data_IF_753916865883
#
_entry.id   IF_753916865883
#
_cell.length_a   1.000
_cell.length_b   1.000
_cell.length_c   1.000
_cell.angle_alpha   90.00
_cell.angle_beta   90.00
_cell.angle_gamma   90.00
#
_symmetry.space_group_name_H-M   'P 1'
#
loop_
_entity.id
_entity.type
_entity.pdbx_description
1 polymer ?
#
# COMPACT_ATOMS: atom_id res chain seq x y z
N UNK A 1 1.55 -23.19 -5.66
CA UNK A 1 1.74 -21.62 -6.04
C UNK A 1 1.49 -20.97 -5.13
N UNK A 2 2.22 -19.77 -4.38
CA UNK A 2 1.93 -18.76 -3.97
C UNK A 2 0.68 -17.83 -4.82
N UNK A 3 -0.19 -17.64 -4.33
CA UNK A 3 -1.39 -16.43 -5.01
C UNK A 3 -0.71 -15.32 -5.03
N UNK A 4 0.05 -14.97 -5.64
CA UNK A 4 0.55 -13.65 -5.60
C UNK A 4 1.03 -13.33 -6.92
N UNK A 5 1.13 -12.01 -7.31
CA UNK A 5 1.44 -11.26 -8.51
C UNK A 5 2.73 -10.93 -7.87
N UNK A 6 3.85 -11.19 -8.00
CA UNK A 6 4.78 -10.78 -7.45
C UNK A 6 5.24 -8.99 -7.79
N UNK A 7 4.73 -8.44 -8.65
CA UNK A 7 5.38 -7.37 -9.13
C UNK A 7 3.92 -6.10 -9.16
N UNK A 8 2.95 -5.75 -8.30
CA UNK A 8 1.85 -5.07 -8.41
C UNK A 8 2.50 -3.53 -8.10
N UNK A 9 2.45 -3.15 -9.12
CA UNK A 9 3.39 -1.64 -8.90
C UNK A 9 2.31 -0.36 -8.15
N UNK A 10 2.92 0.66 -7.71
CA UNK A 10 2.31 1.57 -6.85
C UNK A 10 0.78 2.00 -7.19
N UNK A 11 0.84 1.91 -8.65
CA UNK A 11 -0.17 2.07 -9.69
C UNK A 11 -1.37 1.01 -9.63
N UNK A 12 -0.86 0.07 -9.59
CA UNK A 12 -2.05 -0.99 -9.92
C UNK A 12 -2.65 -1.57 -8.56
N UNK A 13 -2.07 -1.20 -7.15
CA UNK A 13 -2.75 -1.29 -5.94
C UNK A 13 -3.38 -0.01 -5.99
N UNK A 14 -2.87 0.79 -6.25
CA UNK A 14 -3.58 1.82 -6.80
C UNK A 14 -5.26 1.84 -7.20
N UNK A 15 -5.00 1.27 -8.44
CA UNK A 15 -6.42 1.00 -8.86
C UNK A 15 -7.38 -0.29 -8.44
N UNK A 16 -6.35 -0.98 -7.93
CA UNK A 16 -7.38 -1.99 -7.17
C UNK A 16 -8.44 -1.74 -5.84
N UNK A 17 -8.03 -0.52 -5.56
CA UNK A 17 -8.56 0.37 -4.61
C UNK A 17 -9.73 1.51 -4.86
N UNK A 18 -9.27 1.58 -6.21
CA UNK A 18 -10.16 3.03 -7.02
C UNK A 18 -9.41 4.00 -6.41
N UNK A 19 -7.79 4.19 -6.74
CA UNK A 19 -7.33 5.30 -5.95
C UNK A 19 -6.59 6.16 -6.82
N UNK A 20 -6.51 4.97 -8.28
CA UNK A 20 -5.14 5.45 -8.66
C UNK A 20 -5.21 6.79 -9.20
N UNK A 21 -5.91 8.02 -8.69
CA UNK A 21 -6.08 9.79 -8.84
C UNK A 21 -5.17 10.01 -7.88
N UNK A 22 -4.31 9.44 -6.81
CA UNK A 22 -3.42 9.94 -5.47
C UNK A 22 -2.11 9.23 -6.16
N UNK A 23 -1.63 8.40 -7.02
CA UNK A 23 -0.56 7.90 -7.70
C UNK A 23 0.84 8.88 -7.60
N UNK A 24 0.45 10.19 -8.15
CA UNK A 24 1.28 11.23 -8.62
C UNK A 24 2.13 11.89 -6.91
N UNK A 25 0.98 11.60 -6.03
CA UNK A 25 1.12 12.22 -4.65
C UNK A 25 1.77 11.18 -3.96
N UNK A 26 1.63 9.81 -4.17
CA UNK A 26 2.83 8.86 -3.57
C UNK A 26 3.84 8.57 -3.93
N UNK A 27 4.08 8.63 -5.37
CA UNK A 27 5.33 9.10 -5.92
C UNK A 27 6.30 10.00 -5.99
N UNK A 28 5.60 11.78 -5.31
CA UNK A 28 6.42 13.06 -5.25
C UNK A 28 6.54 12.80 -3.94
N UNK A 29 5.80 12.00 -2.69
CA UNK A 29 6.13 11.83 -1.29
C UNK A 29 7.60 10.54 -1.41
N UNK A 30 7.81 10.36 -2.45
CA UNK A 30 9.09 9.36 -2.01
C UNK A 30 8.59 7.53 -2.18
N UNK A 31 7.03 7.56 -1.84
CA UNK A 31 6.63 5.96 -1.52
C UNK A 31 6.29 5.38 -2.97
N UNK A 32 7.65 4.64 -3.57
CA UNK A 32 7.95 4.59 -4.97
C UNK A 32 7.41 2.63 -5.32
N UNK A 33 7.53 2.18 -3.77
CA UNK A 33 7.53 0.55 -3.58
C UNK A 33 6.72 0.04 -2.77
N UNK A 34 5.32 -1.29 -2.31
CA UNK A 34 4.35 -1.26 -1.87
C UNK A 34 5.32 -1.77 -0.52
N UNK A 35 6.67 -2.00 -0.16
CA UNK A 35 7.17 -2.14 0.78
C UNK A 35 7.03 -0.69 1.27
N UNK A 36 7.56 0.28 1.05
CA UNK A 36 7.31 1.81 1.99
C UNK A 36 5.69 2.20 2.28
N UNK A 37 4.93 1.34 1.02
CA UNK A 37 3.18 1.89 1.39
C UNK A 37 3.23 1.54 2.23
N UNK A 38 3.10 0.14 2.90
CA UNK A 38 3.24 -0.86 4.06
C UNK A 38 3.69 -0.04 5.67
N UNK A 39 4.33 0.71 5.52
CA UNK A 39 4.90 1.14 6.59
C UNK A 39 3.53 2.58 6.90
N UNK A 40 3.65 3.03 5.61
CA UNK A 40 2.79 4.55 6.43
C UNK A 40 1.52 4.83 7.06
N UNK A 41 1.54 5.94 7.93
CA UNK A 41 0.31 6.20 8.98
C UNK A 41 -0.40 6.73 8.14
N UNK A 42 -1.59 6.71 8.77
CA UNK A 42 -2.84 7.77 8.74
C UNK A 42 -2.37 9.32 8.34
N UNK A 43 -1.61 9.41 8.77
CA UNK A 43 -0.71 11.01 9.09
C UNK A 43 0.21 11.06 7.94
N UNK A 44 0.69 10.08 7.17
CA UNK A 44 1.33 9.99 5.94
C UNK A 44 0.33 10.47 4.72
N UNK A 45 -0.80 9.36 4.73
CA UNK A 45 -1.66 9.55 3.96
C UNK A 45 -2.48 10.90 3.90
N UNK A 46 -2.44 11.98 5.43
CA UNK A 46 -3.06 13.18 4.76
C UNK A 46 -1.93 13.75 4.66
N UNK A 47 -0.65 13.42 4.74
CA UNK A 47 0.86 14.71 4.34
C UNK A 47 0.66 14.81 3.04
N UNK A 48 0.34 13.50 2.40
CA UNK A 48 0.64 13.23 0.85
C UNK A 48 -0.78 14.27 0.34
N UNK A 49 -1.73 14.81 0.89
CA UNK A 49 -2.99 15.51 0.10
C UNK A 49 -3.88 14.92 -0.17
N UNK A 50 -3.97 13.59 0.38
CA UNK A 50 -5.57 12.82 0.33
C UNK A 50 -6.82 13.32 1.85
N UNK A 51 -7.31 14.61 1.49
CA UNK A 51 -8.37 15.06 2.03
C UNK A 51 -9.31 14.18 2.36
N UNK A 52 -10.35 13.49 1.21
CA UNK A 52 -11.43 13.05 1.78
C UNK A 52 -11.09 11.72 2.91
N UNK A 53 -12.01 12.10 4.06
CA UNK A 53 -12.12 11.05 5.09
C UNK A 53 -12.07 9.56 4.34
N UNK A 54 -13.11 9.54 3.66
CA UNK A 54 -13.22 8.04 2.78
C UNK A 54 -12.37 7.61 2.14
N UNK A 55 -11.38 8.17 1.38
CA UNK A 55 -10.60 8.05 0.91
C UNK A 55 -9.40 7.28 1.31
N UNK A 56 -9.06 8.32 2.80
CA UNK A 56 -8.21 8.12 4.09
C UNK A 56 -8.56 6.68 4.75
N UNK A 57 -9.80 6.08 4.62
CA UNK A 57 -10.14 4.83 6.00
C UNK A 57 -9.77 4.11 4.27
N UNK A 58 -10.12 4.01 2.95
CA UNK A 58 -10.06 3.03 2.13
C UNK A 58 -8.31 2.27 2.01
N UNK A 59 -7.63 3.33 2.02
CA UNK A 59 -6.27 3.52 1.69
C UNK A 59 -5.73 2.64 3.49
N UNK A 60 -6.09 3.22 4.16
CA UNK A 60 -5.42 2.37 5.40
C UNK A 60 -5.83 1.32 5.52
N UNK A 61 -7.20 0.96 5.52
CA UNK A 61 -7.56 -0.68 5.73
C UNK A 61 -6.80 -1.21 4.30
N UNK A 62 -6.47 -0.99 3.42
CA UNK A 62 -5.84 -1.81 2.47
C UNK A 62 -4.32 -1.97 2.25
N UNK A 63 -3.49 -0.90 3.00
CA UNK A 63 -2.34 -0.72 4.05
C UNK A 63 -1.96 -1.75 4.77
N UNK A 64 -3.21 -1.99 5.91
CA UNK A 64 -3.30 -2.89 6.99
C UNK A 64 -2.98 -4.43 6.26
N UNK A 65 -3.85 -4.72 5.16
CA UNK A 65 -3.70 -5.59 4.39
C UNK A 65 -2.42 -6.25 3.72
N UNK A 66 -2.16 -5.21 3.63
CA UNK A 66 -0.17 -5.44 2.93
C UNK A 66 0.42 -5.47 3.68
N UNK A 67 0.53 -4.78 4.73
CA UNK A 67 1.55 -5.25 5.66
C UNK A 67 1.32 -6.61 6.81
N UNK A 68 -0.06 -7.01 6.75
CA UNK A 68 -0.46 -8.54 7.27
C UNK A 68 0.19 -9.19 6.01
N UNK A 69 0.18 -9.38 4.92
CA UNK A 69 0.88 -10.28 3.43
C UNK A 69 2.18 -10.01 4.00
N UNK A 70 2.84 -9.22 3.68
CA UNK A 70 4.45 -9.01 4.23
C UNK A 70 4.52 -9.67 5.24
N UNK A 71 4.26 -9.32 6.20
CA UNK A 71 4.35 -10.18 7.60
C UNK A 71 4.52 -11.77 7.63
N UNK A 72 3.03 -11.96 6.84
CA UNK A 72 2.87 -13.68 6.77
C UNK A 72 4.23 -14.19 5.87
N UNK A 73 4.43 -13.36 4.56
CA UNK A 73 5.34 -13.81 3.81
C UNK A 73 6.89 -14.12 4.31
N UNK A 74 6.97 -13.15 5.36
CA UNK A 74 8.27 -13.47 5.88
C UNK A 74 8.57 -14.34 6.83
N UNK A 75 7.16 -14.77 7.73
CA UNK A 75 7.32 -15.62 8.22
C UNK A 75 7.44 -17.17 7.73
N UNK A 76 6.77 -17.37 6.55
CA UNK A 76 6.79 -18.46 5.99
C UNK A 76 8.25 -18.58 4.79
N UNK A 77 9.22 -17.44 5.34
CA UNK A 77 10.47 -17.77 4.54
C UNK A 77 11.58 -18.66 5.45
N UNK A 78 11.07 -18.59 6.60
CA UNK A 78 12.08 -19.54 7.60
C UNK A 78 12.04 -20.73 8.04
N UNK A 79 10.57 -21.06 7.54
CA UNK A 79 11.03 -22.60 7.26
C UNK A 79 10.57 -23.47 6.14
N UNK A 80 12.47 -23.43 5.91
CA UNK A 80 12.62 -24.65 4.97
C UNK A 80 14.30 -25.16 5.68
#
# INVERSE_FOLDING_TARGET
MPDYPPFISIGDWLDSIKMSQYKNQFLAAGFTTLDSVSTMSIEDIRRIGVSLIGHQRRMVSSIQSLRLQFLTVQHNGFHN
#
